data_IF_619948317236
#
_entry.id   IF_619948317236
#
_cell.length_a   1.000
_cell.length_b   1.000
_cell.length_c   1.000
_cell.angle_alpha   90.00
_cell.angle_beta   90.00
_cell.angle_gamma   90.00
#
_symmetry.space_group_name_H-M   'P 1'
#
loop_
_entity.id
_entity.type
_entity.pdbx_description
1 polymer ?
#
# COMPACT_ATOMS: atom_id res chain seq x y z
N UNK A 1 9.10 3.85 -5.36
CA UNK A 1 9.72 3.63 -6.61
C UNK A 1 9.64 1.96 -7.10
N UNK A 2 9.55 1.96 -8.32
CA UNK A 2 9.70 1.01 -9.03
C UNK A 2 11.75 0.46 -8.71
N UNK A 3 12.17 -0.77 -9.23
CA UNK A 3 14.34 -0.69 -8.92
C UNK A 3 14.46 0.30 -9.93
N UNK A 4 14.04 0.02 -11.35
CA UNK A 4 14.49 1.10 -12.19
C UNK A 4 14.24 2.74 -12.23
N UNK A 5 13.37 2.95 -11.34
CA UNK A 5 13.14 4.06 -10.75
C UNK A 5 12.28 5.02 -11.73
N UNK A 6 12.01 4.21 -12.75
CA UNK A 6 10.51 4.99 -13.51
C UNK A 6 9.03 5.52 -13.16
N UNK A 7 8.85 4.31 -11.92
CA UNK A 7 7.68 4.35 -12.11
C UNK A 7 7.49 4.78 -10.18
N UNK A 8 6.49 6.29 -9.85
CA UNK A 8 6.79 7.01 -8.43
C UNK A 8 5.38 6.24 -7.74
N UNK A 9 5.10 5.94 -7.22
CA UNK A 9 3.55 5.72 -6.26
C UNK A 9 3.53 6.58 -5.18
N UNK A 10 3.13 7.28 -4.62
CA UNK A 10 2.03 8.48 -4.30
C UNK A 10 1.14 8.36 -3.43
N UNK A 11 0.84 8.34 -1.82
CA UNK A 11 -0.17 8.20 -1.27
C UNK A 11 -0.35 9.74 -0.73
N UNK A 12 -1.38 9.64 0.07
CA UNK A 12 -1.59 10.85 0.81
C UNK A 12 -2.56 10.73 1.85
N UNK A 13 -1.77 10.55 2.98
CA UNK A 13 -2.21 10.92 4.19
C UNK A 13 -3.47 11.68 4.78
N UNK A 14 -3.32 12.53 4.33
CA UNK A 14 -4.67 13.66 4.13
C UNK A 14 -5.51 13.71 3.62
N UNK A 15 -5.85 12.96 2.28
CA UNK A 15 -6.67 13.30 1.77
C UNK A 15 -8.27 12.54 2.43
N UNK A 16 -7.82 11.69 2.54
CA UNK A 16 -8.75 10.23 3.35
C UNK A 16 -9.43 11.65 4.67
N UNK A 17 -8.79 11.89 5.85
CA UNK A 17 -8.70 12.47 6.55
C UNK A 17 -9.68 13.93 6.52
N UNK A 18 -8.96 14.53 5.52
CA UNK A 18 -9.71 15.66 4.79
C UNK A 18 -10.94 15.41 4.28
N UNK A 19 -11.09 14.34 3.85
CA UNK A 19 -12.51 14.47 3.24
C UNK A 19 -12.19 14.59 1.86
N UNK A 20 -11.36 14.39 1.07
CA UNK A 20 -11.08 15.25 -0.32
C UNK A 20 -11.52 13.82 -1.13
N UNK A 21 -11.33 12.56 -0.55
CA UNK A 21 -11.65 10.92 -0.86
C UNK A 21 -12.25 10.38 0.09
N UNK A 22 -12.73 9.41 -0.21
CA UNK A 22 -14.08 8.43 0.94
C UNK A 22 -12.79 7.39 0.91
N UNK A 23 -12.29 7.02 0.40
CA UNK A 23 -10.89 5.75 0.46
C UNK A 23 -9.65 5.69 0.30
N UNK A 24 -8.93 4.16 0.20
CA UNK A 24 -7.12 4.66 0.11
C UNK A 24 -6.83 5.33 -1.26
N UNK A 25 -6.15 5.89 -1.08
CA UNK A 25 -5.41 6.14 -2.69
C UNK A 25 -4.14 6.45 -2.92
N UNK A 26 -4.16 5.74 -4.09
CA UNK A 26 -2.59 5.47 -4.63
C UNK A 26 -2.65 6.32 -6.06
N UNK A 27 -1.56 7.48 -6.23
CA UNK A 27 -1.64 8.44 -7.30
C UNK A 27 -0.23 7.42 -7.74
N UNK A 28 -0.46 6.99 -9.17
CA UNK A 28 0.76 6.70 -10.28
C UNK A 28 1.43 7.25 -11.12
N UNK A 29 2.94 7.50 -10.95
CA UNK A 29 3.96 8.29 -11.95
C UNK A 29 4.35 7.31 -12.92
N UNK A 30 4.70 7.91 -14.14
CA UNK A 30 5.54 7.73 -15.32
C UNK A 30 6.45 9.05 -15.18
N UNK A 31 8.34 8.45 -14.62
CA UNK A 31 9.02 9.79 -14.54
C UNK A 31 9.96 9.30 -15.76
N UNK A 32 9.34 9.13 -16.89
CA UNK A 32 10.39 8.80 -18.29
C UNK A 32 11.34 9.66 -18.66
N UNK A 33 10.33 10.97 -18.11
CA UNK A 33 11.02 12.74 -18.42
C UNK A 33 10.74 13.15 -16.80
N UNK A 34 12.03 13.46 -16.36
CA UNK A 34 12.02 14.24 -14.99
C UNK A 34 11.47 15.68 -14.94
N UNK A 35 11.30 16.15 -16.35
CA UNK A 35 10.91 17.81 -16.49
C UNK A 35 9.63 17.44 -16.64
N UNK A 36 8.92 16.43 -16.92
CA UNK A 36 7.74 16.34 -17.38
C UNK A 36 7.21 15.09 -16.57
N UNK A 37 7.03 14.93 -15.65
CA UNK A 37 6.53 13.57 -15.30
C UNK A 37 4.77 13.90 -14.88
N UNK A 38 4.28 12.40 -15.69
CA UNK A 38 2.87 12.22 -16.09
C UNK A 38 2.42 11.08 -14.45
N UNK A 39 1.15 11.82 -14.25
CA UNK A 39 0.71 11.24 -13.80
C UNK A 39 -0.57 10.04 -14.53
N UNK A 40 -0.47 8.93 -14.53
CA UNK A 40 -0.85 7.69 -15.31
C UNK A 40 -1.93 6.65 -15.03
N UNK A 41 -2.04 6.79 -13.75
CA UNK A 41 -3.31 6.08 -12.86
C UNK A 41 -3.46 6.92 -11.72
N UNK A 42 -4.30 6.64 -10.90
CA UNK A 42 -4.81 6.08 -9.76
C UNK A 42 -5.02 4.91 -9.41
N UNK A 43 -4.86 4.42 -8.05
CA UNK A 43 -5.61 3.10 -7.40
C UNK A 43 -6.41 3.59 -6.10
N UNK A 44 -7.72 3.30 -6.09
CA UNK A 44 -8.36 3.13 -5.28
C UNK A 44 -8.77 2.08 -4.69
N UNK A 45 -8.05 1.60 -3.18
CA UNK A 45 -8.80 0.20 -2.75
C UNK A 45 -10.18 0.74 -2.20
N UNK A 46 -10.40 -0.66 -1.68
CA UNK A 46 -12.14 -0.99 -1.15
C UNK A 46 -12.24 -0.55 0.54
N UNK A 47 -11.37 0.56 0.98
CA UNK A 47 -10.99 0.61 2.15
C UNK A 47 -11.44 2.25 2.60
N UNK A 48 -12.39 2.42 3.42
CA UNK A 48 -12.29 4.02 4.14
C UNK A 48 -11.38 3.97 5.35
N UNK A 49 -10.53 3.65 5.14
CA UNK A 49 -8.68 4.02 5.97
C UNK A 49 -8.44 4.91 5.33
N UNK A 50 -7.26 4.98 5.76
CA UNK A 50 -6.45 6.13 5.59
C UNK A 50 -5.10 5.32 5.10
N UNK A 51 -4.91 5.44 3.63
CA UNK A 51 -3.47 5.20 3.49
C UNK A 51 -2.29 5.66 4.04
N UNK A 52 -0.95 5.35 3.89
CA UNK A 52 -0.02 5.71 5.12
C UNK A 52 1.16 5.49 4.24
N UNK A 53 2.10 4.19 4.75
CA UNK A 53 3.27 4.04 3.69
C UNK A 53 3.35 3.21 2.71
N UNK A 54 4.10 3.36 1.63
CA UNK A 54 3.99 1.99 0.65
C UNK A 54 5.68 1.50 0.45
N UNK A 55 5.63 0.52 -0.18
CA UNK A 55 6.95 -0.31 -0.72
C UNK A 55 6.65 -1.04 -1.95
N UNK A 56 7.75 -0.86 -2.78
CA UNK A 56 7.41 -1.39 -4.25
C UNK A 56 8.77 -2.31 -3.79
N UNK A 57 8.27 -3.44 -4.41
CA UNK A 57 9.24 -4.77 -4.80
C UNK A 57 8.88 -5.95 -5.29
N UNK A 58 9.86 -5.56 -6.68
CA UNK A 58 9.51 -6.23 -7.69
C UNK A 58 7.92 -5.90 -8.37
N UNK A 59 7.16 -6.88 -9.04
CA UNK A 59 5.73 -6.58 -9.46
C UNK A 59 4.88 -6.15 -8.27
N UNK A 60 5.22 -5.80 -6.71
CA UNK A 60 4.32 -5.62 -5.94
C UNK A 60 4.76 -4.40 -4.89
N UNK A 61 3.99 -3.77 -4.62
CA UNK A 61 3.06 -2.72 -4.42
C UNK A 61 2.72 -3.32 -2.34
N UNK A 62 3.84 -2.86 -1.47
CA UNK A 62 3.23 -3.06 -0.14
C UNK A 62 2.71 -2.01 0.75
N UNK A 63 1.29 -1.52 0.84
CA UNK A 63 1.17 -0.56 1.84
C UNK A 63 0.37 -0.83 2.92
N UNK A 64 0.74 0.02 4.01
CA UNK A 64 0.18 -0.28 5.24
C UNK A 64 -0.63 1.47 5.47
N UNK A 65 -2.01 0.31 5.13
CA UNK A 65 -3.17 1.50 5.23
C UNK A 65 -4.21 1.30 6.67
N UNK A 66 -3.38 2.16 7.53
CA UNK A 66 -3.68 2.52 9.05
C UNK A 66 -4.71 1.42 9.42
N UNK A 67 -6.20 1.95 9.53
CA UNK A 67 -6.83 0.37 10.43
C UNK A 67 -7.29 -0.41 9.54
N UNK A 68 -6.93 -0.37 8.36
CA UNK A 68 -7.27 -1.76 7.01
C UNK A 68 -6.06 -2.48 7.13
N UNK A 69 -4.95 -2.43 7.82
CA UNK A 69 -3.91 -2.91 7.63
C UNK A 69 -2.94 -2.95 6.46
N UNK A 70 -1.82 -3.97 6.21
CA UNK A 70 -1.20 -4.17 5.03
C UNK A 70 -2.11 -4.73 3.89
N UNK A 71 -1.87 -4.14 2.73
CA UNK A 71 -2.10 -4.40 1.40
C UNK A 71 -1.47 -4.65 0.67
N UNK A 72 -1.24 -5.49 -0.05
CA UNK A 72 -0.60 -6.07 -1.40
C UNK A 72 -1.00 -6.22 -2.49
N UNK A 73 -0.75 -5.45 -3.43
CA UNK A 73 -0.78 -4.75 -5.19
C UNK A 73 -0.29 -5.37 -5.72
N UNK A 74 -0.40 -5.62 -6.76
CA UNK A 74 0.05 -6.90 -7.85
C UNK A 74 0.21 -5.37 -8.68
N UNK A 75 1.07 -4.71 -9.02
CA UNK A 75 1.40 -3.56 -9.95
C UNK A 75 2.17 -3.90 -11.42
N UNK A 76 1.90 -5.42 -11.37
CA UNK A 76 2.51 -5.96 -12.99
C UNK A 76 1.73 -5.00 -14.16
N UNK A 77 0.44 -4.69 -14.38
CA UNK A 77 -0.14 -3.25 -15.40
C UNK A 77 0.10 -2.19 -14.20
N UNK A 78 0.82 -1.27 -14.89
CA UNK A 78 1.03 0.03 -14.27
C UNK A 78 -0.20 0.82 -13.53
N UNK A 79 -1.02 1.06 -15.07
CA UNK A 79 -2.27 1.08 -15.26
C UNK A 79 -3.59 0.63 -14.80
N UNK A 80 -3.66 -0.69 -14.29
CA UNK A 80 -4.65 -1.55 -14.00
C UNK A 80 -3.94 -2.36 -12.44
N UNK A 81 -3.49 -1.75 -11.51
CA UNK A 81 -2.71 -2.26 -10.06
C UNK A 81 -4.37 -3.06 -9.33
N UNK A 82 -4.18 -4.51 -9.07
CA UNK A 82 -5.06 -5.53 -8.50
C UNK A 82 -4.42 -5.89 -6.96
N UNK A 83 -5.56 -5.31 -5.92
CA UNK A 83 -5.31 -6.35 -4.77
C UNK A 83 -4.99 -7.70 -4.70
N UNK A 84 -3.87 -8.50 -4.45
CA UNK A 84 -3.80 -9.89 -4.45
C UNK A 84 -3.68 -10.30 -2.89
N UNK A 85 -3.80 -9.64 -1.92
CA UNK A 85 -4.05 -10.05 -0.17
C UNK A 85 -4.16 -9.40 0.71
N UNK A 86 -3.81 -9.33 1.55
CA UNK A 86 -4.01 -8.53 2.95
C UNK A 86 -3.91 -8.93 4.46
N UNK A 87 -3.51 -8.18 5.24
CA UNK A 87 -3.41 -8.58 6.57
C UNK A 87 -3.77 -7.55 7.04
N UNK A 88 -5.06 -7.51 8.24
CA UNK A 88 -5.22 -6.23 9.15
C UNK A 88 -4.84 -7.06 10.77
N UNK A 89 -4.56 -5.93 10.99
CA UNK A 89 -3.64 -6.11 12.35
C UNK A 89 -4.84 -5.82 13.64
N UNK A 90 -5.88 -5.24 13.09
CA UNK A 90 -7.12 -4.61 14.29
C UNK A 90 -8.26 -5.07 13.39
N UNK A 91 -8.91 -6.36 13.11
CA UNK A 91 -9.66 -6.91 12.93
C UNK A 91 -11.24 -6.75 13.03
N UNK A 92 -11.23 -6.35 14.77
CA UNK A 92 -12.14 -6.06 15.39
C UNK A 92 -13.04 -4.66 14.94
N UNK A 93 -12.04 -3.99 14.57
CA UNK A 93 -11.65 -2.73 14.31
C UNK A 93 -12.80 -2.10 13.27
N UNK A 94 -12.96 -0.70 13.19
CA UNK A 94 -13.80 -0.39 11.93
C UNK A 94 -12.58 0.61 10.76
N UNK A 95 -12.95 -0.34 9.54
CA UNK A 95 -11.96 0.76 8.50
C UNK A 95 -12.29 1.97 8.37
N UNK A 96 -11.85 2.75 9.26
CA UNK A 96 -12.37 4.49 9.08
C UNK A 96 -11.01 5.21 8.46
N UNK A 97 -11.25 6.63 7.92
CA UNK A 97 -10.59 7.24 8.44
C UNK A 97 -10.03 8.05 9.41
N UNK A 98 -8.54 8.11 9.58
CA UNK A 98 -7.30 8.04 11.16
C UNK A 98 -6.44 7.42 11.12
N UNK A 99 -5.34 7.16 12.58
CA UNK A 99 -3.96 7.01 12.47
C UNK A 99 -3.91 5.62 13.34
N UNK A 100 -5.06 5.20 13.33
CA UNK A 100 -5.03 3.52 14.53
C UNK A 100 -4.61 2.48 13.55
N UNK A 101 -3.93 1.56 14.06
CA UNK A 101 -3.65 0.26 12.78
C UNK A 101 -2.22 0.32 12.76
N UNK A 102 -2.06 -0.14 11.49
CA UNK A 102 -0.49 -0.39 10.60
C UNK A 102 -0.04 0.81 10.70
N UNK A 103 1.20 1.10 10.80
CA UNK A 103 2.03 2.18 11.20
C UNK A 103 3.28 2.05 9.80
N UNK A 104 4.08 0.71 9.85
CA UNK A 104 4.53 0.35 8.60
C UNK A 104 5.36 -1.20 8.33
N UNK A 105 5.26 -1.40 7.07
CA UNK A 105 5.84 -2.77 6.39
C UNK A 105 7.30 -2.75 6.33
N UNK A 106 7.84 -3.99 6.19
CA UNK A 106 9.39 -3.83 5.45
C UNK A 106 9.17 -5.75 4.62
N UNK A 107 9.12 -5.53 2.96
CA UNK A 107 9.12 -6.42 2.42
C UNK A 107 10.26 -7.14 2.23
N UNK A 108 11.64 -6.74 2.33
CA UNK A 108 12.39 -6.81 1.39
C UNK A 108 13.67 -7.92 2.20
N UNK A 109 13.00 -8.70 2.71
CA UNK A 109 13.53 -10.21 3.36
C UNK A 109 14.26 -10.94 2.06
N UNK A 110 15.29 -11.11 1.78
CA UNK A 110 15.78 -12.60 1.06
C UNK A 110 14.50 -13.98 1.43
N UNK A 111 14.10 -13.98 2.60
CA UNK A 111 13.45 -14.93 3.07
C UNK A 111 12.12 -14.85 2.58
N UNK A 112 11.58 -13.88 2.02
CA UNK A 112 10.16 -13.36 1.83
C UNK A 112 9.46 -13.05 2.86
N UNK A 113 10.12 -12.82 4.23
CA UNK A 113 9.10 -12.23 5.20
C UNK A 113 8.47 -10.86 4.88
N UNK A 114 7.61 -10.24 5.73
CA UNK A 114 6.99 -9.15 5.81
C UNK A 114 7.12 -8.85 7.38
N UNK A 115 7.60 -8.08 7.53
CA UNK A 115 6.94 -7.42 8.99
C UNK A 115 6.22 -6.29 8.74
N UNK A 116 5.59 -6.25 9.80
CA UNK A 116 4.10 -5.45 9.97
C UNK A 116 4.20 -4.99 11.17
N UNK A 117 4.93 -4.04 11.38
CA UNK A 117 4.46 -3.14 12.52
C UNK A 117 3.04 -2.21 12.95
N UNK A 118 2.15 -2.10 13.73
CA UNK A 118 1.11 -1.64 14.26
C UNK A 118 1.32 -0.99 15.53
N UNK A 119 0.58 -0.01 15.66
CA UNK A 119 0.79 1.38 16.76
C UNK A 119 0.37 0.32 18.32
N UNK A 120 -0.44 -0.26 18.21
CA UNK A 120 -1.14 -0.76 19.39
C UNK A 120 -1.11 -2.71 19.43
N UNK A 121 -0.86 -3.23 17.97
CA UNK A 121 -0.89 -4.76 17.97
C UNK A 121 0.37 -4.93 18.33
N UNK A 122 1.42 -4.27 18.50
CA UNK A 122 3.17 -4.77 17.84
C UNK A 122 3.64 -5.01 16.63
N UNK A 123 4.19 -6.52 16.77
CA UNK A 123 5.11 -6.58 14.97
C UNK A 123 4.17 -7.56 14.92
N UNK A 124 3.95 -7.87 13.89
CA UNK A 124 3.47 -9.17 12.69
C UNK A 124 4.87 -9.56 12.11
N UNK A 125 4.91 -10.75 11.88
CA UNK A 125 5.81 -11.11 10.68
C UNK A 125 4.36 -11.83 10.10
N UNK A 126 4.77 -11.74 8.63
CA UNK A 126 3.70 -12.55 7.83
C UNK A 126 4.67 -13.02 6.55
N UNK A 127 4.21 -13.72 5.99
CA UNK A 127 4.56 -13.82 3.98
C UNK A 127 3.37 -13.94 3.34
N UNK A 128 3.19 -13.74 2.23
CA UNK A 128 2.49 -13.83 1.19
C UNK A 128 2.35 -15.11 1.06
N UNK A 129 1.24 -15.57 1.07
CA UNK A 129 1.05 -16.93 0.40
C UNK A 129 0.84 -17.70 -1.57
N UNK A 130 1.72 -18.34 -1.81
CA UNK A 130 1.82 -18.29 -3.12
C UNK A 130 0.71 -19.44 -3.25
N UNK A 131 -0.08 -19.43 -4.24
CA UNK A 131 -1.05 -20.59 -4.64
C UNK A 131 -0.52 -21.03 -6.05
N UNK A 132 -0.11 -22.28 -6.32
CA UNK A 132 -0.30 -22.86 -7.24
C UNK A 132 -1.44 -23.01 -7.55
N UNK A 133 -2.24 -22.59 -8.82
CA UNK A 133 -3.61 -22.78 -9.57
C UNK A 133 -3.86 -23.33 -10.25
#
# INVERSE_FOLDING_TARGET
>A
FTEDHRYFYQNDEGDETGGVVDRTRTMIWDLTDLDEPEMIAEYFGDSNSTDHNLYVKGDFMYQTNNASGLRVIDIHDRANPIEVGFFDTTPKGKNVAGFDGTWSSYPFFKSGAILVTSRREGLFIVRKRELDL
#
